data_IF_609926253000
#
_entry.id   IF_609926253000
#
_cell.length_a   1.000
_cell.length_b   1.000
_cell.length_c   1.000
_cell.angle_alpha   90.00
_cell.angle_beta   90.00
_cell.angle_gamma   90.00
#
_symmetry.space_group_name_H-M   'P 1'
#
loop_
_entity.id
_entity.type
_entity.pdbx_description
1 polymer ?
#
# COMPACT_ATOMS: atom_id res chain seq x y z
N UNK A 1 -13.40 48.55 -61.74
CA UNK A 1 -11.90 47.21 -60.90
C UNK A 1 -12.59 46.93 -59.52
N UNK A 2 -13.26 46.13 -59.10
CA UNK A 2 -13.64 45.84 -57.38
C UNK A 2 -12.97 44.11 -57.47
N UNK A 3 -11.82 43.82 -56.67
CA UNK A 3 -11.54 42.29 -56.88
C UNK A 3 -12.00 42.06 -55.87
N UNK A 4 -12.92 41.00 -55.58
CA UNK A 4 -13.32 39.41 -54.68
C UNK A 4 -12.28 39.12 -54.23
N UNK A 5 -12.11 39.08 -53.09
CA UNK A 5 -11.20 38.55 -52.34
C UNK A 5 -12.17 37.37 -51.53
N UNK A 6 -11.85 35.56 -51.86
CA UNK A 6 -12.46 34.47 -51.75
C UNK A 6 -11.63 34.11 -50.11
N UNK A 7 -12.06 34.22 -48.89
CA UNK A 7 -11.68 33.38 -47.86
C UNK A 7 -11.84 32.25 -47.70
N UNK A 8 -10.96 31.48 -47.34
CA UNK A 8 -11.14 30.46 -47.56
C UNK A 8 -11.18 29.66 -45.95
N UNK A 9 -11.88 29.40 -45.40
CA UNK A 9 -12.06 28.74 -43.95
C UNK A 9 -11.84 27.80 -43.76
N UNK A 10 -10.31 27.92 -43.25
CA UNK A 10 -9.68 26.25 -42.64
C UNK A 10 -10.44 25.99 -41.38
N UNK A 11 -11.20 25.06 -41.55
CA UNK A 11 -11.66 24.26 -40.51
C UNK A 11 -10.42 23.71 -39.21
N UNK A 12 -9.67 24.49 -38.35
CA UNK A 12 -8.72 23.92 -37.39
C UNK A 12 -9.23 23.00 -36.33
N UNK A 13 -8.98 21.48 -36.70
CA UNK A 13 -9.44 20.86 -36.17
C UNK A 13 -8.46 20.86 -34.99
N UNK A 14 -9.02 21.21 -34.08
CA UNK A 14 -8.72 21.44 -32.46
C UNK A 14 -8.86 19.62 -32.38
N UNK A 15 -7.82 18.98 -32.12
CA UNK A 15 -7.50 17.82 -31.81
C UNK A 15 -7.63 17.86 -30.01
N UNK A 16 -8.48 18.04 -30.03
CA UNK A 16 -8.65 18.11 -27.95
C UNK A 16 -7.51 16.59 -27.60
N UNK A 17 -6.14 16.93 -27.11
CA UNK A 17 -5.61 16.75 -26.83
C UNK A 17 -6.27 15.83 -25.75
N UNK A 18 -6.41 14.12 -25.52
CA UNK A 18 -7.02 12.95 -25.21
C UNK A 18 -5.66 13.33 -24.28
N UNK A 19 -5.84 13.41 -22.95
CA UNK A 19 -4.75 13.30 -21.74
C UNK A 19 -4.78 12.08 -21.81
N UNK A 20 -4.14 11.32 -22.37
CA UNK A 20 -3.67 9.81 -22.02
C UNK A 20 -3.52 9.53 -20.64
N UNK A 21 -4.17 9.15 -19.94
CA UNK A 21 -4.16 8.68 -18.23
C UNK A 21 -2.90 7.66 -18.48
N UNK A 22 -1.75 7.94 -18.62
CA UNK A 22 -1.01 6.61 -17.81
C UNK A 22 -1.51 6.31 -16.95
N UNK A 23 -1.54 5.02 -16.79
CA UNK A 23 -2.28 4.22 -15.36
C UNK A 23 -0.89 3.24 -15.04
N UNK A 24 -0.13 3.87 -13.72
CA UNK A 24 1.53 3.56 -13.23
C UNK A 24 0.52 2.27 -11.92
N UNK A 25 0.38 0.88 -12.69
CA UNK A 25 1.03 0.02 -12.28
C UNK A 25 1.96 -0.77 -12.24
N UNK A 26 3.21 -1.37 -12.28
CA UNK A 26 4.13 -2.11 -12.34
C UNK A 26 3.66 -3.42 -12.94
N UNK A 27 2.38 -3.54 -12.79
CA UNK A 27 1.55 -4.54 -13.44
C UNK A 27 1.23 -4.83 -15.19
N UNK A 28 2.43 -5.33 -15.79
CA UNK A 28 2.20 -5.27 -17.21
C UNK A 28 3.55 -4.79 -17.36
N UNK A 29 4.21 -4.03 -17.11
CA UNK A 29 5.64 -3.18 -17.37
C UNK A 29 6.61 -3.93 -17.30
N UNK A 30 6.48 -4.55 -16.07
CA UNK A 30 7.76 -6.15 -15.93
C UNK A 30 7.65 -7.40 -15.89
N UNK A 31 8.42 -7.93 -16.60
CA UNK A 31 8.51 -9.10 -16.52
C UNK A 31 8.85 -10.26 -15.38
N UNK A 32 7.59 -10.22 -14.78
CA UNK A 32 7.58 -10.97 -12.91
C UNK A 32 7.80 -12.69 -13.35
N UNK A 33 8.06 -13.03 -14.18
CA UNK A 33 8.98 -14.69 -14.04
C UNK A 33 10.16 -14.59 -14.03
N UNK A 34 11.26 -14.06 -14.53
CA UNK A 34 12.21 -13.85 -13.62
C UNK A 34 12.68 -12.54 -12.93
N UNK A 35 13.95 -12.75 -12.23
CA UNK A 35 15.02 -11.87 -12.19
C UNK A 35 16.45 -11.54 -12.77
N UNK A 36 16.81 -10.24 -12.75
CA UNK A 36 18.36 -10.03 -13.19
C UNK A 36 18.69 -9.42 -12.02
N UNK A 37 20.30 -9.07 -12.23
CA UNK A 37 21.52 -8.32 -11.91
C UNK A 37 21.65 -7.09 -12.55
N UNK A 38 21.72 -6.20 -11.63
CA UNK A 38 22.02 -5.04 -11.94
C UNK A 38 22.81 -3.80 -11.52
N UNK A 39 24.23 -3.77 -11.96
CA UNK A 39 25.19 -3.21 -10.93
C UNK A 39 25.15 -1.99 -11.84
N UNK A 40 25.77 -0.75 -11.07
CA UNK A 40 25.59 0.79 -11.60
C UNK A 40 26.17 1.50 -10.09
N UNK A 41 26.22 2.46 -10.74
CA UNK A 41 25.96 4.16 -9.70
C UNK A 41 25.17 4.75 -10.08
N UNK A 42 24.48 5.16 -8.56
CA UNK A 42 23.05 6.18 -8.56
C UNK A 42 23.34 7.35 -9.25
N UNK A 43 22.89 7.80 -10.11
CA UNK A 43 23.24 9.26 -11.21
C UNK A 43 22.30 10.38 -10.30
N UNK A 44 20.69 9.45 -10.12
CA UNK A 44 19.66 10.14 -9.75
C UNK A 44 18.96 9.33 -8.99
N UNK A 45 18.38 10.65 -7.64
CA UNK A 45 16.98 9.77 -6.91
C UNK A 45 15.63 10.40 -6.68
N UNK A 46 14.73 9.92 -6.70
CA UNK A 46 13.55 10.69 -7.08
C UNK A 46 12.57 10.08 -5.97
N UNK A 47 12.45 10.50 -4.43
CA UNK A 47 11.79 10.02 -3.27
C UNK A 47 10.44 10.65 -3.60
N UNK A 48 9.54 10.01 -4.05
CA UNK A 48 8.10 10.89 -4.40
C UNK A 48 7.50 9.41 -4.24
N UNK A 49 6.10 9.75 -3.84
CA UNK A 49 4.65 8.49 -3.66
C UNK A 49 4.61 8.54 -5.26
N UNK A 50 3.62 7.13 -5.31
CA UNK A 50 3.82 5.68 -4.52
C UNK A 50 5.00 5.50 -4.69
N UNK A 51 5.75 5.17 -5.69
CA UNK A 51 6.95 4.04 -5.78
C UNK A 51 7.98 5.36 -6.23
N UNK A 52 9.42 4.95 -5.51
CA UNK A 52 10.40 6.24 -5.63
C UNK A 52 11.22 5.60 -7.11
N UNK A 53 12.03 5.81 -7.38
CA UNK A 53 12.68 5.91 -8.79
C UNK A 53 14.35 6.35 -8.48
N UNK A 54 15.05 5.55 -9.16
CA UNK A 54 16.22 5.78 -8.96
C UNK A 54 17.16 5.50 -10.76
N UNK A 55 18.16 6.42 -10.89
CA UNK A 55 18.58 6.28 -12.48
C UNK A 55 20.39 5.61 -12.23
N UNK A 56 20.45 4.81 -12.37
CA UNK A 56 21.77 4.46 -12.06
C UNK A 56 22.70 4.21 -13.72
N UNK A 57 24.22 5.00 -13.68
CA UNK A 57 25.04 4.92 -14.71
C UNK A 57 25.44 3.49 -14.83
N UNK A 58 25.35 2.20 -16.06
CA UNK A 58 25.47 0.87 -15.88
C UNK A 58 26.67 0.66 -16.82
N UNK A 59 27.74 0.05 -16.98
CA UNK A 59 28.58 -0.28 -17.94
C UNK A 59 28.16 -1.49 -18.56
N UNK A 60 27.85 -1.22 -20.10
CA UNK A 60 27.43 -2.55 -20.64
C UNK A 60 29.14 -3.63 -20.94
N UNK A 61 28.80 -4.17 -21.62
CA UNK A 61 29.88 -5.40 -22.41
C UNK A 61 30.97 -5.24 -23.13
N UNK A 62 30.34 -3.61 -23.90
CA UNK A 62 31.51 -2.71 -24.86
C UNK A 62 31.67 -1.52 -24.43
N UNK A 63 31.64 -1.15 -22.64
CA UNK A 63 32.19 -0.55 -21.74
C UNK A 63 31.51 1.05 -22.16
N UNK A 64 30.46 1.28 -22.97
CA UNK A 64 29.92 1.85 -22.52
C UNK A 64 28.64 2.20 -21.56
N UNK A 65 28.22 3.13 -21.13
CA UNK A 65 27.41 3.34 -19.92
C UNK A 65 26.20 3.67 -20.71
N UNK A 66 25.06 3.28 -20.04
CA UNK A 66 23.58 3.18 -20.17
C UNK A 66 22.95 3.57 -18.90
N UNK A 67 22.18 4.69 -18.89
CA UNK A 67 21.45 4.99 -17.98
C UNK A 67 20.02 3.87 -18.00
N UNK A 68 20.07 2.87 -16.57
CA UNK A 68 18.65 2.58 -16.55
C UNK A 68 18.24 2.94 -15.24
N UNK A 69 16.67 2.68 -15.53
CA UNK A 69 15.82 3.82 -14.65
C UNK A 69 15.05 2.20 -13.62
N UNK A 70 15.21 2.78 -12.24
CA UNK A 70 15.09 1.73 -11.41
C UNK A 70 13.59 2.17 -10.44
N UNK A 71 12.84 1.17 -10.44
CA UNK A 71 11.53 1.26 -9.42
C UNK A 71 11.70 0.76 -8.35
N UNK A 72 10.89 0.65 -7.19
CA UNK A 72 10.78 0.09 -6.04
C UNK A 72 9.46 -0.48 -5.51
N UNK A 73 9.60 -0.79 -4.85
CA UNK A 73 8.19 -0.77 -3.53
C UNK A 73 7.81 0.74 -3.31
N UNK A 74 6.69 0.79 -2.93
CA UNK A 74 6.22 2.46 -2.28
C UNK A 74 6.68 2.75 -1.28
N UNK A 75 7.11 4.33 -1.45
CA UNK A 75 7.65 4.95 -0.14
C UNK A 75 6.94 4.34 1.31
N UNK A 76 6.22 4.04 1.55
CA UNK A 76 5.07 3.82 2.43
C UNK A 76 6.03 2.14 3.42
N UNK A 77 6.06 0.81 2.19
CA UNK A 77 6.32 -0.20 2.49
C UNK A 77 8.20 -0.07 3.06
N UNK A 78 8.62 0.85 2.14
CA UNK A 78 9.92 0.96 2.41
C UNK A 78 10.63 1.27 3.68
N UNK A 79 9.54 2.41 4.18
CA UNK A 79 9.25 2.57 5.50
C UNK A 79 9.63 2.31 6.35
N UNK A 80 8.40 1.10 6.52
CA UNK A 80 8.08 0.11 7.13
C UNK A 80 9.16 -0.69 7.44
N UNK A 81 9.80 -1.12 5.96
CA UNK A 81 11.06 -2.17 6.10
C UNK A 81 12.07 -1.59 6.76
N UNK A 82 12.22 -0.07 6.77
CA UNK A 82 13.39 0.58 7.76
C UNK A 82 14.47 1.56 6.57
N UNK A 83 13.55 1.33 5.29
CA UNK A 83 14.21 1.56 4.67
C UNK A 83 14.17 3.46 3.84
N UNK A 84 14.68 4.04 4.09
CA UNK A 84 14.28 5.78 4.15
C UNK A 84 15.44 6.13 3.23
N UNK A 85 14.77 7.68 2.67
CA UNK A 85 15.23 8.50 1.63
C UNK A 85 16.99 8.40 1.20
N UNK A 86 17.46 8.01 2.49
CA UNK A 86 18.91 8.33 2.46
C UNK A 86 19.27 6.99 2.53
N UNK A 87 18.44 5.75 2.43
CA UNK A 87 19.39 4.30 2.12
C UNK A 87 20.13 4.45 0.89
N UNK A 88 19.63 4.88 0.09
CA UNK A 88 20.57 5.35 -1.41
C UNK A 88 20.64 6.64 -2.16
N UNK A 89 22.21 6.97 -1.91
CA UNK A 89 22.41 8.27 -2.14
C UNK A 89 22.96 8.30 -3.73
N UNK A 90 23.17 9.17 -4.34
CA UNK A 90 23.43 9.70 -5.75
C UNK A 90 25.12 9.40 -5.33
N UNK A 91 25.80 9.44 -6.18
CA UNK A 91 27.05 8.41 -6.27
C UNK A 91 27.53 6.72 -5.23
N UNK A 92 26.02 5.94 -4.80
CA UNK A 92 26.69 4.89 -4.27
C UNK A 92 26.55 4.02 -5.88
N UNK A 93 27.76 3.03 -5.28
CA UNK A 93 27.50 1.94 -6.34
C UNK A 93 26.93 0.81 -5.56
N UNK A 94 25.44 0.18 -6.54
CA UNK A 94 25.22 -0.99 -6.11
C UNK A 94 24.56 -2.09 -7.06
N UNK A 95 24.32 -2.88 -6.40
CA UNK A 95 23.80 -4.37 -6.98
C UNK A 95 22.27 -4.69 -6.27
N UNK A 96 21.33 -4.45 -7.70
CA UNK A 96 20.38 -4.58 -7.48
C UNK A 96 19.93 -5.69 -8.18
N UNK A 97 18.88 -6.62 -7.38
CA UNK A 97 17.85 -7.88 -8.48
C UNK A 97 16.18 -7.41 -8.46
N UNK A 98 15.96 -7.72 -9.88
CA UNK A 98 14.75 -7.17 -9.52
C UNK A 98 14.06 -7.57 -11.40
N UNK A 99 12.81 -7.07 -11.39
CA UNK A 99 12.01 -7.95 -12.48
C UNK A 99 12.52 -6.60 -14.28
N UNK A 100 12.91 -7.15 -15.23
CA UNK A 100 13.12 -6.78 -15.99
C UNK A 100 11.79 -6.00 -16.88
N UNK A 101 12.02 -5.02 -17.58
CA UNK A 101 11.23 -4.35 -18.49
C UNK A 101 11.03 -5.34 -19.77
N UNK A 102 9.08 -5.56 -19.65
CA UNK A 102 8.86 -6.58 -21.05
C UNK A 102 9.16 -5.46 -21.96
N UNK A 103 9.48 -4.19 -22.39
CA UNK A 103 9.41 -3.32 -23.53
C UNK A 103 10.63 -3.13 -24.18
N UNK A 104 12.02 -4.63 -23.16
CA UNK A 104 13.46 -4.62 -23.61
C UNK A 104 14.17 -2.97 -23.05
N UNK A 105 13.73 -2.35 -22.33
CA UNK A 105 14.27 -0.92 -22.11
C UNK A 105 14.89 -1.19 -21.03
N UNK A 106 16.12 -0.38 -20.91
CA UNK A 106 17.08 -0.28 -19.70
C UNK A 106 16.09 0.00 -18.13
N UNK A 107 14.84 -0.74 -17.68
CA UNK A 107 14.02 -0.48 -17.36
C UNK A 107 14.39 -1.86 -15.75
N UNK A 108 13.89 -1.70 -14.25
CA UNK A 108 13.91 -2.43 -13.44
C UNK A 108 12.84 -1.91 -12.75
N UNK A 109 11.81 -3.16 -11.96
CA UNK A 109 11.23 -3.19 -10.81
C UNK A 109 12.16 -3.83 -9.61
N UNK A 110 13.09 -3.30 -9.13
CA UNK A 110 14.33 -3.40 -8.18
C UNK A 110 13.48 -4.53 -7.16
N UNK A 111 13.63 -5.40 -6.78
CA UNK A 111 12.92 -6.40 -5.33
C UNK A 111 14.11 -6.53 -4.17
N UNK A 112 15.42 -6.29 -4.64
CA UNK A 112 16.09 -6.16 -3.99
C UNK A 112 17.50 -5.83 -4.38
N UNK A 113 18.43 -5.10 -3.07
CA UNK A 113 19.84 -4.57 -3.17
C UNK A 113 20.88 -5.60 -2.41
N UNK A 114 22.04 -5.83 -2.86
CA UNK A 114 22.79 -5.71 -2.15
C UNK A 114 23.57 -4.76 -1.57
N UNK A 115 24.24 -4.59 0.15
CA UNK A 115 24.84 -3.37 0.59
C UNK A 115 26.06 -3.66 0.44
N UNK A 116 26.79 -2.77 0.56
CA UNK A 116 28.52 -2.75 0.36
C UNK A 116 29.59 -3.53 1.52
N UNK A 117 28.45 -3.89 2.78
CA UNK A 117 29.08 -4.88 3.76
C UNK A 117 28.48 -6.31 3.54
N UNK A 118 27.92 -6.69 2.53
CA UNK A 118 26.94 -8.00 2.33
C UNK A 118 26.26 -8.46 2.75
N UNK A 119 25.12 -7.44 3.29
CA UNK A 119 23.96 -7.75 3.70
C UNK A 119 23.01 -7.16 2.46
N UNK A 120 21.66 -8.05 2.41
CA UNK A 120 20.60 -7.78 1.81
C UNK A 120 19.12 -7.26 2.31
N UNK A 121 19.10 -6.11 1.23
CA UNK A 121 17.95 -5.54 1.69
C UNK A 121 16.69 -5.59 0.73
N UNK A 122 15.46 -6.14 1.38
CA UNK A 122 14.64 -6.36 0.34
C UNK A 122 13.93 -4.93 -0.18
N UNK A 123 13.67 -4.68 -0.92
CA UNK A 123 13.23 -3.01 -1.44
C UNK A 123 11.79 -3.24 -2.36
N UNK A 124 10.39 -4.48 -1.74
CA UNK A 124 9.25 -4.23 -2.01
C UNK A 124 8.36 -5.73 -0.94
N UNK A 125 7.76 -5.44 -0.53
CA UNK A 125 6.53 -6.10 0.63
C UNK A 125 7.18 -7.78 0.34
N UNK A 126 6.72 -8.18 -1.15
CA UNK A 126 6.55 -9.33 -0.92
C UNK A 126 8.30 -10.10 -1.92
N UNK A 127 8.77 -8.89 -1.74
CA UNK A 127 10.27 -9.79 -2.19
C UNK A 127 10.63 -10.91 -1.33
N UNK A 128 11.56 -11.93 -1.73
CA UNK A 128 12.19 -12.83 -1.15
C UNK A 128 13.77 -12.43 -1.38
N UNK A 129 14.27 -13.24 -0.18
CA UNK A 129 15.92 -12.80 -0.37
C UNK A 129 16.36 -13.76 -2.13
N UNK A 130 17.24 -13.21 -2.50
CA UNK A 130 17.89 -13.48 -3.99
C UNK A 130 19.24 -13.74 -3.53
N UNK A 131 20.00 -12.97 -2.69
CA UNK A 131 21.46 -13.48 -2.80
C UNK A 131 21.84 -14.38 -1.17
N UNK A 132 21.23 -14.02 -0.01
CA UNK A 132 20.82 -14.67 0.94
C UNK A 132 20.47 -15.55 1.12
N UNK A 133 20.00 -16.99 0.34
CA UNK A 133 19.24 -18.09 0.70
C UNK A 133 19.77 -19.10 1.58
N UNK A 134 19.57 -18.57 2.41
CA UNK A 134 19.79 -19.76 4.19
C UNK A 134 20.29 -18.95 5.10
N UNK A 135 19.91 -17.95 5.22
CA UNK A 135 20.37 -16.97 6.96
C UNK A 135 20.13 -15.85 6.78
N UNK A 136 19.34 -15.44 8.28
CA UNK A 136 18.91 -14.24 8.53
C UNK A 136 19.95 -12.97 9.00
N UNK A 137 20.70 -13.76 9.00
CA UNK A 137 22.31 -12.87 9.77
C UNK A 137 22.91 -11.72 8.14
N UNK A 138 22.62 -12.68 7.01
CA UNK A 138 23.00 -11.76 5.96
C UNK A 138 21.66 -10.47 5.19
N UNK A 139 20.58 -10.56 6.19
CA UNK A 139 19.29 -9.66 5.89
C UNK A 139 19.76 -8.41 6.57
N UNK A 140 19.76 -7.66 5.92
CA UNK A 140 19.62 -6.05 6.50
C UNK A 140 18.08 -5.80 7.44
N UNK A 141 18.51 -5.60 8.51
CA UNK A 141 17.02 -5.29 9.32
C UNK A 141 17.29 -4.17 10.14
N UNK A 142 16.47 -3.08 10.16
CA UNK A 142 16.55 -1.55 11.01
C UNK A 142 16.35 -1.74 12.13
N UNK A 143 17.26 -1.31 12.92
CA UNK A 143 17.36 -1.34 14.41
C UNK A 143 16.49 -0.47 14.38
N UNK A 144 15.49 -0.40 15.37
CA UNK A 144 15.00 0.98 15.56
C UNK A 144 15.28 1.75 17.27
N UNK A 145 15.93 3.05 17.11
CA UNK A 145 16.74 3.72 18.24
C UNK A 145 16.16 3.49 20.17
N UNK A 146 16.81 2.97 20.68
CA UNK A 146 16.00 2.58 21.76
C UNK A 146 15.73 4.00 22.77
N UNK A 147 16.47 5.08 22.47
CA UNK A 147 15.76 6.53 23.23
C UNK A 147 14.71 6.82 22.33
N UNK A 148 14.81 6.54 21.01
CA UNK A 148 13.29 6.59 20.27
C UNK A 148 12.22 6.25 20.80
N UNK A 149 12.26 4.37 21.22
CA UNK A 149 11.22 3.59 21.66
C UNK A 149 11.30 4.55 23.19
N UNK A 150 12.12 4.52 23.97
CA UNK A 150 11.95 5.20 25.39
C UNK A 150 10.94 6.27 25.63
N UNK A 151 11.35 7.36 24.68
CA UNK A 151 10.84 8.78 24.69
C UNK A 151 9.35 8.66 24.34
N UNK A 152 8.71 7.57 22.98
CA UNK A 152 7.84 7.75 22.45
C UNK A 152 7.05 5.91 23.56
N UNK A 153 7.21 5.25 24.18
CA UNK A 153 6.60 4.94 25.45
C UNK A 153 5.79 5.96 26.48
N UNK A 154 7.09 6.70 27.16
CA UNK A 154 6.71 7.83 27.76
C UNK A 154 5.06 9.24 27.33
N UNK A 155 5.26 9.23 25.95
CA UNK A 155 4.29 10.31 25.32
C UNK A 155 3.08 9.55 24.78
N UNK A 156 3.05 8.33 24.73
CA UNK A 156 2.03 7.38 24.09
C UNK A 156 0.83 6.90 25.32
N UNK A 157 -0.36 7.23 24.60
CA UNK A 157 -1.35 6.63 24.85
C UNK A 157 -2.05 5.16 24.68
N UNK A 158 -2.34 4.30 25.12
CA UNK A 158 -3.12 3.52 24.71
C UNK A 158 -3.08 2.95 23.33
N UNK A 159 -3.88 2.61 22.32
CA UNK A 159 -3.96 2.76 20.85
C UNK A 159 -3.67 4.11 19.90
N UNK A 160 -3.02 5.40 21.24
CA UNK A 160 -3.33 6.31 20.33
C UNK A 160 -1.45 6.72 19.60
N UNK A 161 -1.18 5.81 19.05
CA UNK A 161 0.14 5.45 18.28
C UNK A 161 0.71 5.18 17.01
N UNK A 162 1.17 4.63 16.35
CA UNK A 162 1.58 4.32 14.93
C UNK A 162 1.40 2.77 14.91
N UNK A 163 0.88 2.70 14.22
CA UNK A 163 0.73 0.69 13.94
C UNK A 163 1.19 0.82 12.49
N UNK A 164 1.80 -0.68 12.64
CA UNK A 164 2.38 -0.82 10.99
C UNK A 164 2.62 -2.67 11.18
N UNK A 165 2.76 -2.83 9.83
CA UNK A 165 2.33 -4.39 9.78
C UNK A 165 4.08 -4.40 10.33
N UNK A 166 4.47 -5.98 10.63
CA UNK A 166 5.87 -6.91 10.81
C UNK A 166 6.19 -6.85 9.09
N UNK A 167 7.26 -6.83 8.56
CA UNK A 167 8.08 -7.43 7.35
C UNK A 167 8.25 -8.97 7.63
N UNK A 168 7.23 -9.71 6.58
CA UNK A 168 7.76 -10.51 6.11
C UNK A 168 6.66 -11.66 7.09
N UNK A 169 6.15 -11.02 8.30
CA UNK A 169 5.31 -12.11 9.01
C UNK A 169 3.74 -11.92 8.68
N UNK A 170 3.53 -13.37 8.48
CA UNK A 170 2.33 -13.73 7.24
C UNK A 170 1.27 -13.57 8.43
N UNK A 171 1.03 -13.30 9.79
CA UNK A 171 0.12 -13.40 10.31
C UNK A 171 -0.45 -11.66 10.87
N UNK A 172 0.93 -11.07 10.59
CA UNK A 172 0.76 -9.49 10.50
C UNK A 172 0.10 -8.72 9.28
N UNK A 173 0.31 -9.51 8.13
CA UNK A 173 -0.19 -9.47 6.98
C UNK A 173 0.00 -9.99 6.02
N UNK A 174 -0.91 -10.39 4.74
CA UNK A 174 -1.92 -9.81 4.61
C UNK A 174 -2.89 -10.25 5.12
N UNK A 175 -4.06 -9.50 5.70
CA UNK A 175 -5.53 -9.67 6.20
C UNK A 175 -6.47 -10.75 5.94
N UNK A 176 -6.35 -10.39 4.21
CA UNK A 176 -7.08 -11.27 3.52
C UNK A 176 -5.77 -12.09 2.69
N UNK A 177 -6.09 -13.72 3.10
CA UNK A 177 -5.18 -14.39 2.36
C UNK A 177 -5.63 -14.98 1.36
N UNK A 178 -4.55 -15.62 0.17
CA UNK A 178 -4.98 -15.88 -1.43
C UNK A 178 -5.98 -16.01 -1.88
N UNK A 179 -7.06 -16.76 -1.05
CA UNK A 179 -8.63 -16.81 -1.58
C UNK A 179 -9.45 -16.47 -0.22
N UNK A 180 -10.21 -15.56 -0.24
CA UNK A 180 -11.47 -15.02 0.64
C UNK A 180 -11.74 -16.12 0.90
N UNK A 181 -12.58 -17.05 -0.10
CA UNK A 181 -13.15 -18.08 0.06
C UNK A 181 -14.74 -18.35 0.35
N UNK A 182 -15.36 -19.26 0.73
CA UNK A 182 -16.59 -18.83 1.29
C UNK A 182 -17.91 -18.11 0.18
N UNK A 183 -17.69 -18.18 -0.69
CA UNK A 183 -18.70 -17.11 -1.53
C UNK A 183 -19.52 -17.88 -1.84
N UNK A 184 -20.64 -16.90 -2.03
CA UNK A 184 -21.80 -17.71 -2.11
C UNK A 184 -21.53 -17.32 -4.28
N UNK A 185 -22.58 -18.74 -4.87
CA UNK A 185 -22.53 -19.18 -6.19
C UNK A 185 -22.70 -18.17 -7.21
N UNK A 186 -23.16 -16.99 -6.53
CA UNK A 186 -23.79 -15.39 -7.24
C UNK A 186 -22.35 -14.38 -7.09
N UNK A 187 -21.48 -14.31 -5.70
CA UNK A 187 -20.68 -13.87 -5.55
C UNK A 187 -19.29 -14.54 -6.57
N UNK A 188 -19.09 -15.41 -6.71
CA UNK A 188 -18.18 -16.32 -7.34
C UNK A 188 -18.07 -16.05 -9.10
N UNK A 189 -19.53 -16.22 -9.44
CA UNK A 189 -19.84 -15.42 -10.79
C UNK A 189 -19.34 -13.84 -11.01
N UNK A 190 -19.61 -13.12 -10.12
CA UNK A 190 -18.96 -11.98 -10.01
C UNK A 190 -17.62 -11.74 -10.45
N UNK A 191 -16.91 -12.32 -8.87
CA UNK A 191 -15.51 -12.59 -9.27
C UNK A 191 -14.80 -13.18 -10.06
N UNK A 192 -15.49 -14.18 -10.78
CA UNK A 192 -14.64 -14.89 -12.26
C UNK A 192 -14.92 -13.62 -13.45
N UNK A 193 -15.35 -12.84 -13.74
CA UNK A 193 -15.38 -11.84 -14.60
C UNK A 193 -14.45 -11.19 -14.12
N UNK A 194 -13.46 -10.89 -12.81
CA UNK A 194 -12.39 -10.01 -12.43
C UNK A 194 -11.33 -10.20 -13.61
N UNK A 195 -10.44 -9.25 -14.37
CA UNK A 195 -9.78 -8.71 -14.96
C UNK A 195 -8.59 -8.17 -14.15
N UNK A 196 -7.59 -8.47 -13.79
CA UNK A 196 -6.71 -7.97 -12.79
C UNK A 196 -5.64 -6.61 -13.54
N UNK A 197 -6.07 -6.79 -15.13
CA UNK A 197 -5.37 -5.63 -15.82
C UNK A 197 -6.45 -4.91 -16.03
N UNK A 198 -7.49 -4.56 -15.61
CA UNK A 198 -8.69 -3.59 -15.89
C UNK A 198 -9.05 -3.25 -14.11
N UNK A 199 -8.34 -3.76 -13.06
CA UNK A 199 -8.38 -3.30 -11.91
C UNK A 199 -8.37 -1.85 -11.56
N UNK A 200 -9.71 -1.14 -11.19
CA UNK A 200 -9.71 -0.01 -10.31
C UNK A 200 -8.27 0.19 -10.04
N UNK A 201 -7.75 -0.34 -8.81
CA UNK A 201 -6.82 -0.51 -7.78
C UNK A 201 -4.80 0.17 -8.90
N UNK A 202 -5.36 -0.34 -9.98
CA UNK A 202 -3.86 -0.40 -10.68
C UNK A 202 -3.54 1.28 -10.42
N UNK A 203 -4.55 2.24 -10.54
CA UNK A 203 -4.35 3.86 -10.83
C UNK A 203 -4.43 4.65 -9.23
N UNK A 204 -3.91 3.66 -7.91
CA UNK A 204 -4.04 4.10 -6.70
C UNK A 204 -5.28 4.75 -6.26
N UNK A 205 -6.75 4.36 -7.08
CA UNK A 205 -7.80 4.19 -6.43
C UNK A 205 -7.82 3.95 -4.79
N UNK A 206 -8.64 4.71 -4.09
CA UNK A 206 -9.33 4.81 -2.65
C UNK A 206 -9.95 3.32 -2.84
N UNK A 207 -9.32 2.22 -1.80
CA UNK A 207 -10.05 1.44 -0.99
C UNK A 207 -11.05 1.24 -0.21
N UNK A 208 -11.90 1.10 -0.44
CA UNK A 208 -13.05 1.60 1.06
C UNK A 208 -12.76 0.13 1.70
N UNK A 209 -14.39 0.11 2.59
CA UNK A 209 -14.10 -0.71 3.82
C UNK A 209 -14.65 -2.20 2.78
N UNK A 210 -14.48 -3.60 3.78
CA UNK A 210 -13.63 -3.69 4.39
C UNK A 210 -11.86 -3.50 3.95
N UNK A 211 -11.59 -3.51 2.52
CA UNK A 211 -9.81 -3.75 2.11
C UNK A 211 -9.43 -2.75 2.59
N UNK A 212 -9.44 -1.57 2.89
CA UNK A 212 -8.52 -0.64 3.35
C UNK A 212 -7.97 -0.98 4.58
N UNK A 213 -8.66 -1.78 5.34
CA UNK A 213 -7.94 -2.78 6.81
C UNK A 213 -7.44 -3.23 6.63
N UNK A 214 -6.85 -3.72 5.42
CA UNK A 214 -5.89 -4.99 4.59
C UNK A 214 -4.44 -4.42 4.12
N UNK A 215 -4.79 -3.00 4.40
CA UNK A 215 -3.38 -2.36 4.09
C UNK A 215 -2.23 -2.39 4.69
N UNK A 216 -0.80 -2.57 3.61
CA UNK A 216 0.29 -2.76 4.67
C UNK A 216 1.02 -1.45 4.66
N UNK A 217 0.50 -0.33 4.89
CA UNK A 217 1.02 0.57 5.19
C UNK A 217 0.29 1.33 6.54
N UNK A 218 1.16 2.37 7.77
CA UNK A 218 1.08 2.66 8.69
C UNK A 218 -0.21 3.27 9.03
N UNK A 219 -1.00 3.05 10.03
CA UNK A 219 -2.19 3.55 10.63
C UNK A 219 -1.97 4.34 11.78
N UNK A 220 -3.08 5.08 12.68
CA UNK A 220 -2.74 5.70 13.60
C UNK A 220 -4.48 6.20 13.97
N UNK A 221 -4.62 5.67 15.39
CA UNK A 221 -5.51 6.84 16.04
C UNK A 221 -5.82 7.92 16.26
N UNK A 222 -6.33 8.57 16.52
CA UNK A 222 -6.17 10.07 16.89
C UNK A 222 -7.60 10.60 17.76
N UNK A 223 -7.25 11.14 18.91
CA UNK A 223 -8.60 11.83 19.31
C UNK A 223 -9.56 13.00 18.43
N UNK A 224 -10.41 12.96 18.32
CA UNK A 224 -11.57 13.65 17.47
C UNK A 224 -12.53 14.40 18.60
N UNK A 225 -12.41 14.76 20.10
CA UNK A 225 -13.49 15.59 20.19
C UNK A 225 -13.55 14.11 21.23
N UNK A 226 -14.92 13.95 21.40
CA UNK A 226 -15.31 12.88 22.10
C UNK A 226 -15.53 11.35 21.07
N UNK A 227 -14.92 11.09 19.93
CA UNK A 227 -15.07 10.53 19.02
C UNK A 227 -12.99 10.11 18.82
N UNK A 228 -13.51 9.16 18.27
CA UNK A 228 -11.92 8.27 17.31
C UNK A 228 -11.40 8.88 15.49
N UNK A 229 -10.84 9.07 15.27
CA UNK A 229 -10.85 9.17 14.06
C UNK A 229 -9.48 8.17 13.80
N UNK A 230 -10.13 7.14 13.42
CA UNK A 230 -8.30 6.53 12.41
C UNK A 230 -7.78 7.42 10.75
N UNK A 231 -6.26 7.83 10.56
CA UNK A 231 -5.87 7.55 9.94
C UNK A 231 -5.39 6.58 9.22
N UNK A 232 -5.61 6.55 7.88
CA UNK A 232 -4.51 5.47 7.26
C UNK A 232 -3.80 6.38 6.41
N UNK A 233 -2.49 5.39 6.00
CA UNK A 233 -1.59 6.27 5.15
C UNK A 233 -1.96 6.09 4.04
N UNK A 234 -2.33 5.06 3.72
CA UNK A 234 -3.17 4.68 2.21
C UNK A 234 -3.93 5.11 1.66
N UNK A 235 -4.04 5.89 0.41
CA UNK A 235 -4.82 6.92 0.06
C UNK A 235 -5.31 7.97 0.60
N UNK A 236 -5.04 8.85 1.74
CA UNK A 236 -4.81 9.39 2.99
C UNK A 236 -6.56 9.23 3.23
N UNK A 237 -6.81 8.17 3.85
CA UNK A 237 -8.22 7.34 4.12
C UNK A 237 -7.81 8.17 5.73
N UNK A 238 -9.52 8.49 6.12
CA UNK A 238 -10.12 9.35 7.14
C UNK A 238 -11.27 8.72 7.73
N UNK A 239 -11.51 7.52 8.53
CA UNK A 239 -12.49 6.66 9.30
C UNK A 239 -13.00 7.38 10.31
N UNK A 240 -13.89 8.12 11.16
CA UNK A 240 -14.50 8.45 11.90
C UNK A 240 -15.37 7.43 12.84
N UNK A 241 -14.80 6.94 14.03
CA UNK A 241 -15.86 6.65 15.06
C UNK A 241 -16.40 6.86 16.26
N UNK A 242 -17.68 7.22 15.81
CA UNK A 242 -18.78 7.68 16.70
C UNK A 242 -18.55 6.57 18.13
N UNK A 243 -18.29 7.49 19.35
CA UNK A 243 -18.05 6.97 20.40
C UNK A 243 -18.92 7.69 21.57
N UNK A 244 -19.75 6.34 22.67
CA UNK A 244 -19.86 6.86 23.65
C UNK A 244 -21.67 7.20 23.23
N UNK A 245 -22.12 6.39 22.29
CA UNK A 245 -23.40 6.36 21.96
C UNK A 245 -24.09 7.42 20.75
N UNK A 246 -23.08 8.51 20.21
CA UNK A 246 -22.86 9.08 19.39
C UNK A 246 -23.18 8.83 17.99
N UNK A 247 -24.70 9.57 17.37
CA UNK A 247 -25.29 9.12 16.18
C UNK A 247 -23.80 9.00 14.62
N UNK A 248 -23.66 8.34 14.52
CA UNK A 248 -23.23 8.01 13.32
C UNK A 248 -23.98 8.29 11.95
N UNK A 249 -23.27 9.13 11.09
CA UNK A 249 -23.94 9.16 9.67
C UNK A 249 -24.99 8.12 9.11
N UNK A 250 -25.91 8.05 8.74
CA UNK A 250 -27.44 7.33 7.89
C UNK A 250 -26.95 7.12 6.71
N UNK A 251 -25.89 8.31 6.02
CA UNK A 251 -25.48 7.70 4.60
C UNK A 251 -24.63 6.79 3.97
N UNK A 252 -24.75 6.35 3.12
CA UNK A 252 -23.70 5.47 2.47
C UNK A 252 -22.28 6.56 2.38
N UNK A 253 -21.39 5.38 2.31
CA UNK A 253 -20.04 5.81 1.98
C UNK A 253 -19.06 4.69 1.78
N UNK A 254 -18.14 5.50 1.45
CA UNK A 254 -16.83 4.00 0.70
C UNK A 254 -16.54 3.51 2.05
N UNK A 255 -16.09 4.25 3.84
CA UNK A 255 -16.26 3.68 4.59
C UNK A 255 -16.98 3.55 5.37
N UNK A 256 -18.32 3.89 5.01
CA UNK A 256 -19.39 3.27 5.62
C UNK A 256 -19.71 4.17 6.95
N UNK A 257 -20.41 3.87 8.18
CA UNK A 257 -20.54 4.79 9.44
C UNK A 257 -20.84 3.72 10.67
N UNK A 258 -18.96 4.31 11.58
CA UNK A 258 -18.59 3.79 11.97
C UNK A 258 -18.95 3.81 13.95
N UNK A 259 -20.07 3.23 14.58
CA UNK A 259 -20.00 3.57 16.27
C UNK A 259 -19.27 2.65 16.47
N UNK A 260 -18.73 2.82 17.81
CA UNK A 260 -17.54 2.26 18.99
C UNK A 260 -17.73 2.46 20.79
N UNK A 261 -17.68 1.55 20.94
CA UNK A 261 -17.40 1.43 22.05
C UNK A 261 -16.14 0.73 23.21
N UNK A 262 -15.66 1.26 23.96
CA UNK A 262 -14.54 0.28 25.14
C UNK A 262 -14.90 -0.77 25.27
N UNK A 263 -14.27 -2.29 25.76
CA UNK A 263 -14.44 -3.35 26.83
C UNK A 263 -13.31 -3.66 27.04
N UNK A 264 -13.01 -3.18 28.62
CA UNK A 264 -11.44 -3.25 29.05
C UNK A 264 -10.37 -2.43 27.93
N UNK A 265 -9.22 -3.48 27.34
CA UNK A 265 -8.44 -2.71 26.34
C UNK A 265 -8.78 -3.23 24.97
N UNK A 266 -9.53 -3.24 24.68
CA UNK A 266 -10.37 -3.60 23.62
C UNK A 266 -11.51 -2.53 23.17
N UNK A 267 -11.13 -2.21 21.99
CA UNK A 267 -12.37 -1.46 21.43
C UNK A 267 -13.11 -1.86 20.28
N UNK A 268 -14.05 -1.64 19.89
CA UNK A 268 -14.94 -2.60 19.48
C UNK A 268 -15.55 -1.99 18.59
N UNK A 269 -15.60 -1.99 17.10
CA UNK A 269 -16.44 -0.99 16.72
C UNK A 269 -17.43 -1.54 15.33
N UNK A 270 -18.34 -1.17 15.06
CA UNK A 270 -19.48 -1.89 14.52
C UNK A 270 -19.84 -0.68 13.45
N UNK A 271 -19.74 -1.10 11.73
CA UNK A 271 -19.46 -0.43 10.57
C UNK A 271 -21.23 -0.91 9.65
N UNK A 272 -21.95 -0.16 9.00
CA UNK A 272 -22.88 -0.17 8.27
C UNK A 272 -22.53 0.74 7.51
N UNK A 273 -23.38 0.99 6.34
CA UNK A 273 -23.80 1.61 5.21
C UNK A 273 -22.81 2.06 4.72
N UNK A 274 -21.83 1.01 3.75
CA UNK A 274 -20.53 0.70 3.16
C UNK A 274 -21.12 0.60 1.56
N UNK A 275 -20.75 1.57 1.08
CA UNK A 275 -20.79 1.35 -0.66
C UNK A 275 -19.30 1.52 -1.16
N UNK A 276 -18.66 0.29 -1.48
CA UNK A 276 -18.03 0.07 -1.96
C UNK A 276 -17.89 -1.07 -3.24
N UNK A 277 -17.57 -1.63 -4.72
CA UNK A 277 -18.00 -2.32 -5.05
C UNK A 277 -17.22 -3.68 -5.11
N UNK A 278 -15.50 -3.75 -4.21
CA UNK A 278 -14.92 -4.76 -3.74
C UNK A 278 -15.02 -4.99 -2.71
N UNK A 279 -15.08 -6.23 -1.87
CA UNK A 279 -14.71 -6.48 -0.31
C UNK A 279 -13.27 -7.17 -0.66
N UNK A 280 -12.20 -7.03 -1.97
CA UNK A 280 -10.97 -7.21 -1.84
C UNK A 280 -10.29 -7.13 -3.21
N UNK A 281 -9.12 -6.85 -3.11
CA UNK A 281 -8.66 -6.91 -4.63
C UNK A 281 -8.52 -7.89 -5.22
N UNK A 282 -8.93 -8.80 -5.26
CA UNK A 282 -9.09 -10.04 -6.38
C UNK A 282 -10.35 -10.09 -7.06
N UNK A 283 -10.95 -9.19 -6.96
CA UNK A 283 -12.37 -8.80 -7.70
C UNK A 283 -13.83 -9.43 -6.77
N UNK A 284 -13.47 -9.63 -5.71
CA UNK A 284 -14.33 -10.55 -4.57
C UNK A 284 -15.58 -9.53 -3.98
N UNK A 285 -16.86 -9.69 -5.10
CA UNK A 285 -17.78 -8.45 -4.71
C UNK A 285 -18.31 -8.08 -3.13
N UNK A 286 -18.75 -7.27 -2.80
CA UNK A 286 -19.61 -6.54 -1.73
C UNK A 286 -21.02 -6.49 -1.58
N UNK A 287 -22.03 -6.80 -0.61
CA UNK A 287 -23.30 -6.15 -0.59
C UNK A 287 -23.48 -4.85 0.12
N UNK A 288 -24.33 -3.99 0.00
CA UNK A 288 -24.84 -3.01 0.27
C UNK A 288 -25.04 -3.04 2.16
N UNK A 289 -25.63 -4.49 2.22
CA UNK A 289 -26.39 -5.03 3.53
C UNK A 289 -25.20 -5.07 4.82
N UNK A 290 -23.93 -5.22 4.25
CA UNK A 290 -23.03 -5.96 4.91
C UNK A 290 -23.03 -5.03 6.45
N UNK A 291 -22.38 -5.65 7.15
CA UNK A 291 -22.34 -5.00 8.52
C UNK A 291 -20.74 -5.86 9.08
N UNK A 292 -19.68 -4.44 9.64
CA UNK A 292 -18.38 -5.36 10.17
C UNK A 292 -18.09 -5.12 11.61
N UNK A 293 -17.86 -6.11 12.28
CA UNK A 293 -17.41 -6.03 13.42
C UNK A 293 -16.20 -6.20 14.08
N UNK A 294 -15.42 -5.15 13.87
CA UNK A 294 -14.21 -4.43 14.03
C UNK A 294 -13.79 -5.09 15.74
N UNK A 295 -12.53 -5.76 16.46
CA UNK A 295 -12.31 -5.46 17.27
C UNK A 295 -10.48 -5.04 17.54
N UNK A 296 -10.36 -4.42 17.81
CA UNK A 296 -8.85 -3.82 18.41
C UNK A 296 -8.33 -4.07 19.81
N UNK A 297 -7.48 -4.98 19.83
CA UNK A 297 -6.85 -5.36 21.52
C UNK A 297 -5.65 -5.00 21.73
N UNK A 298 -5.33 -4.30 22.34
CA UNK A 298 -3.86 -3.93 22.61
C UNK A 298 -3.30 -4.35 23.94
N UNK A 299 -2.05 -5.16 23.50
CA UNK A 299 -1.37 -5.62 24.37
C UNK A 299 -1.50 -5.24 25.70
N UNK A 300 -0.98 -5.98 26.82
CA UNK A 300 -0.45 -5.62 28.00
C UNK A 300 1.17 -5.08 28.40
N UNK A 301 2.22 -5.03 26.89
CA UNK A 301 3.17 -4.35 26.82
C UNK A 301 2.70 -3.17 26.09
N UNK A 302 2.08 -2.88 25.66
CA UNK A 302 1.34 -1.59 24.19
C UNK A 302 2.09 -1.70 23.50
N UNK A 303 2.54 -2.51 22.80
CA UNK A 303 3.34 -2.64 21.44
C UNK A 303 2.72 -3.58 20.63
N UNK A 304 1.91 -4.20 20.56
CA UNK A 304 0.64 -4.73 19.91
C UNK A 304 -0.74 -4.48 20.09
N UNK A 305 -1.14 -4.35 18.25
CA UNK A 305 -2.56 -4.14 18.29
C UNK A 305 -2.91 -5.49 17.49
N UNK A 306 -3.45 -6.35 18.10
CA UNK A 306 -4.16 -7.45 17.51
C UNK A 306 -6.13 -6.91 16.87
N UNK A 307 -5.92 -7.54 15.70
CA UNK A 307 -7.38 -6.83 15.00
C UNK A 307 -7.90 -8.06 14.68
N UNK A 308 -9.17 -7.94 15.03
CA UNK A 308 -10.27 -8.75 14.40
C UNK A 308 -11.28 -8.73 14.03
N UNK A 309 -11.75 -9.26 12.28
CA UNK A 309 -12.54 -8.49 11.80
C UNK A 309 -13.96 -9.85 11.84
N UNK A 310 -14.93 -9.48 12.17
CA UNK A 310 -16.44 -10.30 11.52
C UNK A 310 -16.89 -9.33 10.62
N UNK A 311 -17.30 -10.06 9.23
CA UNK A 311 -18.06 -9.66 8.42
C UNK A 311 -19.36 -10.39 8.11
N UNK A 312 -20.43 -10.00 8.22
CA UNK A 312 -21.81 -10.18 8.40
C UNK A 312 -22.30 -10.17 6.78
N UNK A 313 -21.95 -10.35 5.59
CA UNK A 313 -22.38 -10.44 4.10
C UNK A 313 -23.06 -11.89 3.87
N UNK A 314 -23.89 -12.35 4.41
CA UNK A 314 -24.87 -13.19 3.29
C UNK A 314 -25.31 -13.15 1.81
N UNK A 315 -25.16 -12.45 1.22
CA UNK A 315 -25.19 -11.88 -0.08
C UNK A 315 -23.72 -12.55 -0.76
N UNK A 316 -22.63 -11.65 0.03
CA UNK A 316 -21.57 -12.02 -0.56
C UNK A 316 -20.72 -13.15 -0.26
N UNK A 317 -21.16 -14.29 0.87
CA UNK A 317 -20.78 -15.32 1.79
C UNK A 317 -21.70 -16.49 2.11
N UNK A 318 -21.28 -17.53 2.36
CA UNK A 318 -21.90 -18.59 2.49
C UNK A 318 -22.56 -18.80 4.07
N UNK A 319 -21.50 -17.89 4.69
CA UNK A 319 -21.74 -17.70 6.22
C UNK A 319 -21.11 -16.12 6.61
N UNK A 320 -21.01 -15.91 7.97
CA UNK A 320 -20.23 -14.89 8.20
C UNK A 320 -18.78 -15.19 8.83
N UNK A 321 -18.16 -14.55 8.11
CA UNK A 321 -16.80 -14.73 8.09
C UNK A 321 -15.70 -13.80 9.06
N UNK A 322 -15.01 -14.50 9.48
CA UNK A 322 -13.73 -13.86 10.31
C UNK A 322 -12.52 -13.70 9.71
N UNK A 323 -11.55 -12.37 10.55
CA UNK A 323 -10.40 -12.37 9.35
C UNK A 323 -9.60 -11.83 10.79
N UNK A 324 -8.56 -11.94 10.74
CA UNK A 324 -7.51 -11.68 11.83
C UNK A 324 -6.02 -11.65 11.50
N UNK A 325 -5.48 -10.20 12.42
CA UNK A 325 -4.15 -9.75 11.66
C UNK A 325 -3.90 -9.21 13.20
N UNK A 326 -2.41 -8.72 12.91
CA UNK A 326 -1.49 -7.69 14.08
C UNK A 326 -0.78 -6.61 13.27
N UNK A 327 -0.97 -5.23 14.25
CA UNK A 327 0.15 -4.28 13.89
C UNK A 327 0.59 -4.69 15.27
N UNK A 328 2.21 -3.85 14.68
CA UNK A 328 3.32 -3.56 16.10
C UNK A 328 3.18 -1.86 16.26
N UNK A 329 3.18 -1.61 17.47
CA UNK A 329 3.87 0.21 17.37
C UNK A 329 5.31 0.49 16.66
N UNK A 330 5.05 1.71 15.97
CA UNK A 330 6.48 1.84 15.20
C UNK A 330 6.93 3.70 15.53
N UNK A 331 7.40 3.42 16.71
CA UNK A 331 7.73 5.04 16.76
C UNK A 331 8.42 5.95 16.16
N UNK A 332 9.45 5.06 15.16
CA UNK A 332 10.28 5.74 14.04
C UNK A 332 9.54 5.90 12.84
N UNK A 333 7.92 5.52 12.98
CA UNK A 333 7.15 5.73 11.91
C UNK A 333 6.25 7.05 12.35
N UNK A 334 5.46 7.55 11.29
CA UNK A 334 4.84 9.28 10.87
C UNK A 334 3.78 8.60 9.97
N UNK A 335 2.40 8.75 10.31
CA UNK A 335 1.14 8.33 8.92
C UNK A 335 1.75 9.85 7.82
N UNK A 336 2.21 10.23 7.17
CA UNK A 336 2.67 10.55 6.36
C UNK A 336 1.58 11.06 5.12
N UNK A 337 1.18 12.17 4.12
CA UNK A 337 -0.03 12.22 3.73
C UNK A 337 0.58 11.34 2.01
N UNK A 338 -0.56 10.50 2.04
CA UNK A 338 -0.08 9.92 0.10
C UNK A 338 0.04 10.67 -0.54
N UNK A 339 0.17 11.55 -0.38
CA UNK A 339 0.41 12.67 -1.54
C UNK A 339 0.86 11.98 -2.98
N UNK A 340 -0.90 11.94 -3.49
CA UNK A 340 -0.55 10.67 -5.22
C UNK A 340 -0.16 12.12 -6.04
N UNK A 341 1.33 12.21 -6.72
CA UNK A 341 1.20 13.30 -7.37
C UNK A 341 1.36 12.92 -8.59
N UNK A 342 1.06 12.73 -9.83
CA UNK A 342 0.92 12.63 -11.23
C UNK A 342 2.01 13.37 -11.51
#
# INVERSE_FOLDING_TARGET
MTKILKFSLLLGLTGASQWTIAHHSSVGIYDTTRLIEVEGVVTSVLWRNPHPSYTLAVEDEDGETVDWRIEAGSISTLRVMGIGRDFIEVGDRVTLAGEPSMRGRPELFARNILLADGREALLSANSKPFWSEGGAERMYEAGIDAELVERGRQGAMGIFRVWARVPNDTDSWPLYRDDVGGLTEAAERIRAQWDPTQSPYLGCAPKGLPYVMGSAYPLEFVPQGENLLIRLEESDARRVIYMNGATAPSGYSMYGSSTGRWDGNTLIVETENIDTPHFYGDGTPQSRNMRLTEYFTLSESEDRLDYRLIVDDLETFTEIREFTRYWVWRPDLTVEPYNWQE
#
